data_IF_252723266759
#
_entry.id   IF_252723266759
#
_cell.length_a   1.000
_cell.length_b   1.000
_cell.length_c   1.000
_cell.angle_alpha   90.00
_cell.angle_beta   90.00
_cell.angle_gamma   90.00
#
_symmetry.space_group_name_H-M   'P 1'
#
loop_
_entity.id
_entity.type
_entity.pdbx_description
1 polymer ?
#
# COMPACT_ATOMS: atom_id res chain seq x y z
N UNK A 1 -35.54 -6.82 9.89
CA UNK A 1 -34.72 -7.63 10.82
C UNK A 1 -33.92 -8.25 10.67
N UNK A 2 -32.47 -7.80 10.41
CA UNK A 2 -31.59 -9.03 9.88
C UNK A 2 -30.91 -9.49 10.89
N UNK A 3 -30.70 -10.85 11.08
CA UNK A 3 -30.40 -11.45 12.23
C UNK A 3 -28.55 -11.22 12.21
N UNK A 4 -28.69 -11.50 13.64
CA UNK A 4 -27.53 -11.39 14.13
C UNK A 4 -26.42 -12.35 13.94
N UNK A 5 -25.19 -12.77 13.15
CA UNK A 5 -24.46 -14.03 12.76
C UNK A 5 -23.26 -13.70 12.97
N UNK A 6 -22.81 -14.32 14.17
CA UNK A 6 -21.54 -14.30 14.77
C UNK A 6 -20.88 -12.83 15.53
N UNK A 7 -21.04 -12.37 16.43
CA UNK A 7 -20.41 -11.05 17.04
C UNK A 7 -18.82 -11.01 16.53
N UNK A 8 -17.99 -11.45 16.11
CA UNK A 8 -16.41 -11.27 16.24
C UNK A 8 -16.24 -10.98 14.66
N UNK A 9 -16.85 -10.58 13.92
CA UNK A 9 -16.68 -10.15 12.12
C UNK A 9 -16.47 -8.91 11.91
N UNK A 10 -15.86 -8.19 11.67
CA UNK A 10 -16.19 -6.00 11.52
C UNK A 10 -16.53 -6.38 10.27
N UNK A 11 -18.02 -5.22 10.53
CA UNK A 11 -18.69 -5.33 8.95
C UNK A 11 -17.71 -5.02 7.81
N UNK A 12 -18.31 -5.31 6.56
CA UNK A 12 -17.40 -5.62 5.36
C UNK A 12 -16.72 -3.71 4.80
N UNK A 13 -17.22 -2.69 5.13
CA UNK A 13 -16.53 -1.58 5.14
C UNK A 13 -15.58 -1.18 6.16
N UNK A 14 -15.09 -2.13 7.35
CA UNK A 14 -14.09 -2.19 8.24
C UNK A 14 -12.58 -3.24 8.15
N UNK A 15 -12.00 -2.41 8.15
CA UNK A 15 -10.66 -3.05 8.01
C UNK A 15 -10.10 -3.85 8.98
N UNK A 16 -9.37 -4.77 8.92
CA UNK A 16 -9.11 -5.61 10.39
C UNK A 16 -7.36 -4.69 10.18
N UNK A 17 -6.93 -4.80 11.55
CA UNK A 17 -5.41 -4.27 11.79
C UNK A 17 -4.63 -5.45 10.63
N UNK A 18 -4.79 -6.62 10.34
CA UNK A 18 -4.17 -7.34 9.71
C UNK A 18 -4.65 -6.32 7.97
N UNK A 19 -5.85 -6.19 7.95
CA UNK A 19 -6.20 -6.13 6.00
C UNK A 19 -5.27 -4.34 6.21
N UNK A 20 -5.48 -3.78 6.94
CA UNK A 20 -4.70 -2.02 7.07
C UNK A 20 -3.24 -2.80 6.77
N UNK A 21 -2.60 -2.98 7.80
CA UNK A 21 -0.96 -3.92 7.06
C UNK A 21 -1.14 -4.21 5.78
N UNK A 22 -1.94 -4.90 5.10
CA UNK A 22 -1.71 -5.11 3.86
C UNK A 22 -1.81 -4.09 3.31
N UNK A 23 -2.73 -3.00 3.23
CA UNK A 23 -2.76 -2.00 2.19
C UNK A 23 -2.16 -1.29 2.28
N UNK A 24 -1.30 -1.27 3.45
CA UNK A 24 -0.03 -0.07 4.03
C UNK A 24 1.09 -0.47 3.11
N UNK A 25 1.94 -2.03 3.05
CA UNK A 25 2.47 -2.95 2.56
C UNK A 25 2.22 -2.99 0.71
N UNK A 26 1.19 -2.79 0.70
CA UNK A 26 1.11 -2.70 -1.49
C UNK A 26 1.06 -1.67 -1.55
N UNK A 27 0.48 -0.16 -0.60
CA UNK A 27 0.83 0.88 -1.45
C UNK A 27 2.36 1.43 -0.86
N UNK A 28 3.22 0.63 -0.26
CA UNK A 28 5.00 1.02 0.19
C UNK A 28 4.83 0.44 -0.72
N UNK A 29 5.18 -0.91 -1.15
CA UNK A 29 5.76 -1.79 -2.63
C UNK A 29 5.05 -0.48 -4.05
N UNK A 30 3.76 -0.23 -4.14
CA UNK A 30 3.67 0.57 -5.19
C UNK A 30 4.15 1.66 -5.34
N UNK A 31 4.67 2.20 -4.31
CA UNK A 31 4.88 3.68 -3.91
C UNK A 31 6.68 3.12 -4.63
N UNK A 32 6.86 2.73 -3.99
CA UNK A 32 8.75 2.21 -4.63
C UNK A 32 8.75 1.66 -5.69
N UNK A 33 7.72 1.10 -6.72
CA UNK A 33 7.97 0.76 -8.12
C UNK A 33 7.76 1.93 -8.83
N UNK A 34 6.98 3.26 -8.05
CA UNK A 34 7.08 4.45 -9.22
C UNK A 34 8.11 5.18 -8.87
N UNK A 35 8.50 4.80 -8.02
CA UNK A 35 9.87 5.94 -7.46
C UNK A 35 10.70 5.23 -8.24
N UNK A 36 11.40 3.98 -8.96
CA UNK A 36 12.06 3.04 -9.11
C UNK A 36 13.36 3.72 -9.75
N UNK A 37 13.09 4.32 -10.99
CA UNK A 37 13.94 5.51 -11.51
C UNK A 37 14.80 6.00 -10.73
N UNK A 38 14.30 7.20 -9.87
CA UNK A 38 15.18 7.92 -8.76
C UNK A 38 15.85 6.76 -7.89
N UNK A 39 15.09 5.71 -7.08
CA UNK A 39 16.01 4.29 -6.08
C UNK A 39 16.87 4.25 -7.08
N UNK A 40 16.64 3.84 -8.34
CA UNK A 40 18.43 3.57 -9.24
C UNK A 40 19.39 4.77 -9.33
N UNK A 41 19.20 5.94 -9.99
CA UNK A 41 19.96 6.95 -9.53
C UNK A 41 20.65 7.41 -8.42
N UNK A 42 20.12 7.28 -7.40
CA UNK A 42 20.38 6.99 -5.73
C UNK A 42 21.82 5.71 -5.62
N UNK A 43 21.31 4.48 -5.98
CA UNK A 43 21.90 3.15 -6.24
C UNK A 43 23.22 3.29 -6.58
N UNK A 44 23.23 4.13 -8.27
CA UNK A 44 24.27 4.19 -9.03
C UNK A 44 25.00 4.71 -8.38
N UNK A 45 24.90 5.95 -7.80
CA UNK A 45 25.77 7.25 -6.84
C UNK A 45 26.46 6.23 -5.73
N UNK A 46 25.51 5.36 -5.16
CA UNK A 46 25.79 4.82 -3.79
C UNK A 46 27.05 3.79 -4.13
N UNK A 47 27.16 3.10 -5.44
CA UNK A 47 28.21 1.97 -5.60
C UNK A 47 29.80 2.91 -6.21
N UNK A 48 29.17 4.21 -6.39
CA UNK A 48 30.77 5.10 -7.20
C UNK A 48 31.43 6.14 -6.03
N UNK A 49 30.24 6.25 -4.27
CA UNK A 49 30.21 7.28 -3.87
C UNK A 49 31.18 6.27 -2.66
N UNK A 50 30.99 5.36 -2.42
CA UNK A 50 31.69 5.04 -1.12
C UNK A 50 30.88 5.19 0.38
N UNK A 51 31.99 5.62 1.43
CA UNK A 51 32.01 6.23 2.19
C UNK A 51 31.31 7.70 2.28
N UNK A 52 31.25 8.46 1.23
CA UNK A 52 31.00 9.63 0.45
C UNK A 52 29.66 9.68 0.41
N UNK A 53 28.37 9.10 0.50
CA UNK A 53 27.16 8.69 -0.42
C UNK A 53 26.32 9.99 0.29
N UNK A 54 26.64 9.82 1.73
CA UNK A 54 25.63 10.76 2.20
C UNK A 54 25.60 12.50 1.69
N UNK A 55 27.00 12.90 1.33
CA UNK A 55 27.38 13.87 0.54
C UNK A 55 27.44 14.44 -0.80
N UNK A 56 28.05 13.19 -1.80
CA UNK A 56 28.04 13.29 -3.40
C UNK A 56 26.56 12.48 -3.68
N UNK A 57 25.92 11.76 -2.84
CA UNK A 57 24.12 11.49 -3.42
C UNK A 57 23.91 12.66 -2.70
N UNK A 58 23.86 13.46 -2.14
CA UNK A 58 22.69 14.36 -1.89
C UNK A 58 21.56 14.65 -2.92
N UNK A 59 22.13 15.07 -3.67
CA UNK A 59 20.83 14.91 -4.85
C UNK A 59 20.06 13.86 -5.36
N UNK A 60 20.47 12.79 -5.39
CA UNK A 60 19.98 11.98 -5.95
C UNK A 60 19.27 10.95 -4.93
N UNK A 61 19.27 10.98 -3.83
CA UNK A 61 18.74 10.83 -1.98
C UNK A 61 17.49 12.16 -2.06
N UNK A 62 17.46 12.94 -2.27
CA UNK A 62 16.80 13.95 -2.43
C UNK A 62 15.23 13.66 -3.98
N UNK A 63 15.74 13.27 -4.61
CA UNK A 63 14.71 13.35 -5.36
C UNK A 63 13.88 11.90 -5.45
N UNK A 64 14.67 10.68 -4.69
CA UNK A 64 14.12 9.70 -4.20
C UNK A 64 12.79 9.66 -3.57
N UNK A 65 13.71 11.00 -2.51
CA UNK A 65 12.65 11.01 -0.99
C UNK A 65 11.43 12.22 -1.78
N UNK A 66 12.02 13.02 -2.64
CA UNK A 66 10.91 13.98 -3.26
C UNK A 66 9.66 13.26 -3.87
N UNK A 67 9.49 11.85 -4.54
CA UNK A 67 8.93 10.64 -5.27
C UNK A 67 7.99 10.15 -4.14
N UNK A 68 8.93 9.69 -3.12
CA UNK A 68 8.06 8.72 -1.82
C UNK A 68 7.43 9.52 -1.47
N UNK A 69 7.50 11.32 -1.07
CA UNK A 69 6.64 12.02 -0.03
C UNK A 69 5.85 12.52 -1.05
N UNK A 70 5.74 12.24 -2.35
CA UNK A 70 4.20 12.66 -2.90
C UNK A 70 3.12 11.70 -3.00
N UNK A 71 3.64 10.53 -2.90
CA UNK A 71 3.16 9.38 -2.58
C UNK A 71 2.91 9.00 -1.64
N UNK A 72 3.12 9.61 -0.18
CA UNK A 72 2.84 9.24 0.92
C UNK A 72 1.51 9.94 1.27
N UNK A 73 0.87 10.76 0.62
CA UNK A 73 -0.47 10.90 0.90
C UNK A 73 -1.10 10.08 1.68
N UNK A 74 -2.49 10.19 2.31
CA UNK A 74 -3.51 9.39 2.68
C UNK A 74 -4.40 8.62 1.78
N UNK A 75 -4.34 9.97 0.23
CA UNK A 75 -5.38 9.34 -0.85
C UNK A 75 -4.32 7.99 -1.14
N UNK A 76 -3.36 8.00 -1.32
CA UNK A 76 -3.19 6.38 -2.06
C UNK A 76 -3.36 5.49 -1.21
N UNK A 77 -3.29 5.39 0.46
CA UNK A 77 -3.48 4.54 0.99
C UNK A 77 -5.27 3.68 1.29
N UNK A 78 -5.84 4.72 1.06
CA UNK A 78 -7.28 5.09 0.50
C UNK A 78 -7.99 4.44 -0.71
N UNK A 79 -7.07 4.73 -1.49
CA UNK A 79 -7.20 3.75 -2.83
C UNK A 79 -7.10 1.58 -2.77
N UNK A 80 -6.04 1.92 -1.63
CA UNK A 80 -5.70 0.49 -1.37
C UNK A 80 -6.68 -0.05 -0.40
N UNK A 81 -7.11 0.44 0.45
CA UNK A 81 -8.42 -0.43 1.47
C UNK A 81 -9.74 0.00 0.51
N UNK A 82 -9.96 0.50 0.03
CA UNK A 82 -10.80 0.79 -0.90
C UNK A 82 -11.08 -0.81 -1.81
N UNK A 83 -9.83 -1.25 -2.60
CA UNK A 83 -9.41 -2.87 -3.41
C UNK A 83 -9.82 -3.39 -2.55
N UNK A 84 -9.33 -3.00 -0.67
CA UNK A 84 -9.23 -4.57 -0.03
C UNK A 84 -10.98 -4.86 0.55
N UNK A 85 -11.94 -3.75 0.35
CA UNK A 85 -13.28 -3.19 0.30
C UNK A 85 -14.29 -3.69 -0.25
N UNK A 86 -13.77 -3.70 -1.86
CA UNK A 86 -14.11 -4.06 -3.19
C UNK A 86 -14.00 -5.78 -3.13
N UNK A 87 -13.10 -6.14 -2.61
CA UNK A 87 -12.72 -7.51 -3.04
C UNK A 87 -13.35 -8.87 -1.40
N UNK A 88 -13.52 -8.04 -0.09
CA UNK A 88 -14.25 -8.04 0.64
C UNK A 88 -15.90 -8.58 0.12
N UNK A 89 -16.43 -7.20 -0.62
CA UNK A 89 -17.78 -7.53 -1.06
C UNK A 89 -18.43 -8.48 -2.15
N UNK A 90 -17.00 -8.60 -3.52
CA UNK A 90 -17.36 -9.15 -3.88
C UNK A 90 -17.20 -11.36 -3.51
N UNK A 91 -16.35 -11.70 -2.53
CA UNK A 91 -16.31 -12.77 -2.07
C UNK A 91 -17.79 -13.70 -0.91
N UNK A 92 -18.32 -11.68 -0.44
CA UNK A 92 -19.68 -12.53 0.14
C UNK A 92 -20.39 -12.23 -0.76
N UNK A 93 -20.63 -11.61 -1.59
CA UNK A 93 -21.84 -11.96 -2.90
C UNK A 93 -22.00 -13.17 -3.48
N UNK A 94 -20.53 -13.33 -3.89
CA UNK A 94 -20.27 -15.29 -4.37
C UNK A 94 -20.68 -15.90 -3.55
N UNK A 95 -20.47 -16.05 -2.00
CA UNK A 95 -20.80 -16.66 -0.97
C UNK A 95 -21.86 -16.85 -1.16
N UNK A 96 -23.08 -16.01 -1.00
CA UNK A 96 -24.71 -15.51 -1.02
C UNK A 96 -25.02 -16.54 -2.28
N UNK A 97 -24.61 -16.44 -3.41
CA UNK A 97 -24.67 -16.92 -4.09
C UNK A 97 -24.78 -18.28 -4.67
N UNK A 98 -23.89 -19.16 -3.87
CA UNK A 98 -23.92 -20.50 -3.97
C UNK A 98 -24.27 -20.96 -2.72
N UNK A 99 -24.78 -20.45 -1.46
CA UNK A 99 -25.87 -20.39 -0.57
C UNK A 99 -27.26 -20.57 -0.94
N UNK A 100 -27.78 -19.97 -2.00
CA UNK A 100 -29.12 -19.90 -2.41
C UNK A 100 -29.24 -20.91 -4.06
N UNK A 101 -28.20 -21.29 -3.95
CA UNK A 101 -28.44 -22.43 -4.62
C UNK A 101 -28.43 -23.62 -3.90
#
# INVERSE_FOLDING_TARGET
>A
MVEQIGSDDPPVWLLTPKEEKEAFENWRVNTWKNCDDEVREFAECGKLAGYGVWFKCRDSSKKMKDCIKKHQTSEYVDIERDLIIQRKIKKRQEQQKLNNQ
#
